data_IF_280251226788
#
_entry.id   IF_280251226788
#
_cell.length_a   1.000
_cell.length_b   1.000
_cell.length_c   1.000
_cell.angle_alpha   90.00
_cell.angle_beta   90.00
_cell.angle_gamma   90.00
#
_symmetry.space_group_name_H-M   'P 1'
#
loop_
_entity.id
_entity.type
_entity.pdbx_description
1 polymer ?
#
# COMPACT_ATOMS: atom_id res chain seq x y z
N UNK A 1 -17.48 4.84 20.91
CA UNK A 1 -17.70 6.17 20.57
C UNK A 1 -18.73 5.85 19.62
N UNK A 2 -19.60 6.96 18.69
CA UNK A 2 -20.01 6.63 17.32
C UNK A 2 -18.90 7.18 16.38
N UNK A 3 -18.72 7.00 15.25
CA UNK A 3 -18.23 7.33 14.02
C UNK A 3 -18.59 8.80 14.16
N UNK A 4 -17.63 9.47 13.61
CA UNK A 4 -17.81 10.96 13.39
C UNK A 4 -18.65 11.37 12.49
N UNK A 5 -19.12 12.64 12.18
CA UNK A 5 -20.08 13.25 10.96
C UNK A 5 -19.88 13.64 9.77
N UNK A 6 -18.41 13.64 9.20
CA UNK A 6 -17.75 14.05 8.45
C UNK A 6 -18.20 12.62 7.00
N UNK A 7 -17.87 13.20 5.87
CA UNK A 7 -18.07 12.37 4.58
C UNK A 7 -17.57 10.94 4.93
N UNK A 8 -16.11 10.80 5.10
CA UNK A 8 -15.22 9.99 5.55
C UNK A 8 -16.07 8.72 6.66
N UNK A 9 -16.97 8.77 7.50
CA UNK A 9 -17.85 8.24 8.14
C UNK A 9 -18.74 7.49 7.84
N UNK A 10 -19.28 7.65 6.39
CA UNK A 10 -20.07 6.80 5.81
C UNK A 10 -19.01 5.75 5.07
N UNK A 11 -18.13 6.06 4.80
CA UNK A 11 -17.21 5.27 3.71
C UNK A 11 -16.14 4.28 5.23
N UNK A 12 -15.85 5.00 5.81
CA UNK A 12 -15.72 4.29 7.10
C UNK A 12 -16.38 3.23 7.53
N UNK A 13 -17.73 3.03 7.77
CA UNK A 13 -18.95 2.26 8.38
C UNK A 13 -18.93 1.26 7.12
N UNK A 14 -18.25 1.31 6.13
CA UNK A 14 -18.42 0.28 4.93
C UNK A 14 -16.86 -0.08 4.96
N UNK A 15 -16.18 0.05 5.51
CA UNK A 15 -14.36 -0.12 5.29
C UNK A 15 -14.00 -0.55 6.70
N UNK A 16 -14.76 -1.49 7.36
CA UNK A 16 -14.21 -2.37 9.01
C UNK A 16 -13.72 -3.67 8.30
N UNK A 17 -12.73 -4.19 8.28
CA UNK A 17 -12.01 -4.87 8.05
C UNK A 17 -11.09 -4.81 6.91
N UNK A 18 -11.07 -5.93 6.47
CA UNK A 18 -10.12 -6.30 5.16
C UNK A 18 -10.19 -5.41 4.17
N UNK A 19 -9.61 -4.96 3.42
CA UNK A 19 -9.79 -4.23 1.89
C UNK A 19 -8.74 -5.44 1.24
N UNK A 20 -9.16 -5.71 0.07
CA UNK A 20 -8.96 -6.18 -0.94
C UNK A 20 -8.67 -5.78 -2.45
N UNK A 21 -7.38 -5.49 -3.01
CA UNK A 21 -6.89 -4.98 -4.15
C UNK A 21 -6.49 -6.16 -4.97
N UNK A 22 -6.83 -6.00 -5.79
CA UNK A 22 -6.19 -6.86 -7.19
C UNK A 22 -4.77 -5.58 -7.66
N UNK A 23 -3.70 -6.25 -7.44
CA UNK A 23 -2.48 -5.40 -7.63
C UNK A 23 -2.37 -5.24 -9.28
N UNK A 24 -2.56 -6.66 -9.92
CA UNK A 24 -2.81 -6.98 -11.19
C UNK A 24 -2.93 -5.10 -12.06
N UNK A 25 -3.92 -4.55 -11.81
CA UNK A 25 -5.42 -4.04 -12.29
C UNK A 25 -4.30 -2.40 -11.71
N UNK A 26 -3.93 -2.20 -10.28
CA UNK A 26 -3.49 -1.13 -9.67
C UNK A 26 -2.30 -0.92 -10.01
N UNK A 27 -1.83 -1.58 -10.06
CA UNK A 27 0.28 -1.34 -10.55
C UNK A 27 0.20 -1.29 -11.81
N UNK A 28 -0.13 -1.86 -12.44
CA UNK A 28 0.33 -1.82 -13.86
C UNK A 28 0.49 -0.23 -14.34
N UNK A 29 -0.32 0.37 -14.21
CA UNK A 29 -0.23 1.77 -14.62
C UNK A 29 0.48 2.62 -13.73
N UNK A 30 0.83 2.60 -12.90
CA UNK A 30 1.82 3.00 -12.05
C UNK A 30 3.58 2.77 -12.31
N UNK A 31 3.32 1.46 -12.61
CA UNK A 31 5.10 1.06 -13.05
C UNK A 31 5.35 1.44 -14.55
N UNK A 32 4.17 1.69 -15.35
CA UNK A 32 4.23 1.92 -17.01
C UNK A 32 5.51 3.49 -16.46
N UNK A 33 4.83 4.40 -15.75
CA UNK A 33 5.06 6.03 -15.62
C UNK A 33 6.52 5.66 -14.84
N UNK A 34 6.42 5.03 -13.72
CA UNK A 34 8.10 4.79 -12.88
C UNK A 34 9.36 4.67 -13.80
N UNK A 35 8.79 3.16 -14.30
CA UNK A 35 10.00 2.82 -15.83
C UNK A 35 10.19 4.38 -16.59
N UNK A 36 9.10 4.57 -16.99
CA UNK A 36 9.57 5.93 -17.73
C UNK A 36 10.56 7.12 -16.95
N UNK A 37 10.51 7.03 -15.97
CA UNK A 37 10.93 8.46 -15.29
C UNK A 37 12.07 7.64 -14.67
N UNK A 38 12.48 6.56 -14.26
CA UNK A 38 14.11 6.26 -13.89
C UNK A 38 14.85 5.87 -15.64
N UNK A 39 14.20 5.88 -16.60
CA UNK A 39 14.73 5.77 -17.95
C UNK A 39 15.38 6.74 -18.28
N UNK A 40 14.33 8.28 -17.36
CA UNK A 40 14.70 9.74 -18.40
C UNK A 40 15.36 10.11 -17.43
N UNK A 41 15.67 9.98 -15.91
CA UNK A 41 16.21 10.18 -15.26
C UNK A 41 17.89 10.27 -14.90
N UNK A 42 18.62 9.22 -15.85
CA UNK A 42 19.40 8.88 -16.16
C UNK A 42 20.76 8.86 -14.81
N UNK A 43 20.34 8.32 -13.92
CA UNK A 43 20.74 8.46 -12.63
C UNK A 43 21.70 7.07 -12.53
N UNK A 44 23.08 7.61 -12.47
CA UNK A 44 23.95 6.58 -12.46
C UNK A 44 24.01 5.83 -11.22
N UNK A 45 23.52 4.79 -10.86
CA UNK A 45 23.47 4.63 -10.18
C UNK A 45 24.98 3.87 -9.54
N UNK A 46 25.38 4.58 -7.97
CA UNK A 46 26.89 3.89 -7.76
C UNK A 46 26.51 2.58 -7.40
N UNK A 47 27.87 1.62 -7.66
CA UNK A 47 28.00 0.44 -7.99
C UNK A 47 27.69 -0.46 -7.05
N UNK A 48 27.38 0.05 -5.60
CA UNK A 48 26.29 -0.78 -4.94
C UNK A 48 25.14 -0.72 -4.83
N UNK A 49 24.13 0.07 -5.57
CA UNK A 49 22.79 0.45 -5.89
C UNK A 49 22.34 -0.44 -6.81
N UNK A 50 23.54 -0.25 -8.14
CA UNK A 50 23.22 -1.23 -8.98
C UNK A 50 23.42 -2.56 -8.72
N UNK A 51 24.48 -3.36 -8.54
CA UNK A 51 24.82 -4.61 -7.23
C UNK A 51 23.24 -4.75 -6.72
N UNK A 52 22.76 -4.53 -6.08
CA UNK A 52 21.47 -4.54 -4.52
C UNK A 52 20.49 -4.69 -6.00
N UNK A 53 20.06 -3.66 -7.29
CA UNK A 53 18.92 -3.71 -8.45
C UNK A 53 19.18 -4.64 -8.44
N UNK A 54 20.30 -6.06 -8.94
CA UNK A 54 20.85 -6.52 -10.06
C UNK A 54 20.80 -7.95 -8.86
N UNK A 55 21.03 -8.24 -7.77
CA UNK A 55 20.70 -9.64 -6.64
C UNK A 55 19.46 -9.10 -6.79
N UNK A 56 18.60 -8.15 -6.59
CA UNK A 56 16.71 -7.94 -6.56
C UNK A 56 16.06 -8.89 -7.90
N UNK A 57 16.63 -8.81 -8.66
CA UNK A 57 16.10 -8.86 -9.94
C UNK A 57 16.31 -10.44 -10.22
N UNK A 58 17.71 -11.22 -10.00
CA UNK A 58 18.14 -12.34 -9.70
C UNK A 58 17.18 -13.42 -8.76
N UNK A 59 17.07 -12.67 -7.74
CA UNK A 59 15.64 -13.30 -6.38
C UNK A 59 14.70 -13.75 -6.73
N UNK A 60 13.88 -12.33 -7.71
CA UNK A 60 12.35 -12.57 -8.13
C UNK A 60 12.54 -13.18 -9.34
N UNK A 61 13.44 -13.67 -9.71
CA UNK A 61 13.47 -14.48 -11.35
C UNK A 61 13.60 -16.33 -10.43
N UNK A 62 14.32 -16.26 -9.79
CA UNK A 62 14.12 -17.41 -8.72
C UNK A 62 12.97 -17.72 -8.14
N UNK A 63 12.19 -16.89 -7.60
CA UNK A 63 11.28 -17.27 -6.29
C UNK A 63 10.00 -17.60 -7.80
N UNK A 64 10.41 -16.74 -8.56
CA UNK A 64 9.22 -16.90 -9.73
C UNK A 64 8.93 -17.98 -10.64
N UNK A 65 10.29 -18.88 -10.47
CA UNK A 65 10.37 -20.37 -10.88
C UNK A 65 9.67 -21.10 -9.80
N UNK A 66 9.30 -21.02 -9.08
CA UNK A 66 8.81 -21.90 -7.86
C UNK A 66 7.19 -21.39 -7.66
N UNK A 67 6.68 -21.76 -6.93
CA UNK A 67 4.63 -22.00 -6.94
C UNK A 67 4.68 -20.27 -5.83
N UNK A 68 4.41 -19.56 -7.23
CA UNK A 68 4.07 -18.06 -6.50
C UNK A 68 2.62 -18.14 -6.17
N UNK A 69 2.63 -17.14 -5.20
CA UNK A 69 1.05 -17.33 -4.26
C UNK A 69 0.22 -16.25 -4.91
N UNK A 70 -0.52 -16.47 -5.48
CA UNK A 70 -1.73 -15.78 -6.31
C UNK A 70 -2.57 -14.93 -5.41
N UNK A 71 -2.49 -15.03 -4.25
CA UNK A 71 -3.00 -14.12 -3.02
C UNK A 71 -2.31 -14.05 -2.12
N UNK A 72 -2.26 -12.53 -1.16
CA UNK A 72 -1.08 -12.46 -0.40
C UNK A 72 -2.10 -11.70 0.69
N UNK A 73 -1.64 -11.73 1.96
CA UNK A 73 -2.81 -11.32 3.11
C UNK A 73 -1.53 -10.43 3.70
N UNK A 74 -2.03 -9.22 4.36
CA UNK A 74 -1.21 -8.27 5.04
C UNK A 74 -1.73 -7.89 5.76
N UNK A 75 -1.10 -8.00 7.71
CA UNK A 75 -2.00 -7.13 8.55
C UNK A 75 -0.83 -5.97 8.75
N UNK A 76 -1.17 -4.49 8.72
CA UNK A 76 -0.41 -3.48 8.54
C UNK A 76 -0.62 -2.94 10.15
N UNK A 77 0.67 -3.83 11.19
CA UNK A 77 0.65 -3.36 12.35
C UNK A 77 1.72 -2.53 12.45
N UNK A 78 2.04 -1.54 14.05
CA UNK A 78 3.14 -0.68 14.25
C UNK A 78 3.17 0.10 13.71
N UNK A 79 2.50 0.79 13.02
CA UNK A 79 2.68 2.39 12.45
C UNK A 79 2.10 3.02 13.88
N UNK A 80 2.08 3.29 15.00
CA UNK A 80 2.14 3.63 16.33
C UNK A 80 3.03 3.07 17.07
N UNK A 81 3.48 2.50 16.83
CA UNK A 81 5.16 2.11 17.15
C UNK A 81 6.43 2.91 16.76
N UNK A 82 6.12 2.71 15.28
CA UNK A 82 7.28 3.17 14.31
C UNK A 82 7.30 4.89 14.48
N UNK A 83 5.97 5.71 14.42
CA UNK A 83 6.41 6.69 14.63
C UNK A 83 6.86 7.15 16.25
N UNK A 84 6.41 6.44 17.25
CA UNK A 84 7.31 6.94 18.82
C UNK A 84 8.52 6.61 18.75
N UNK A 85 9.00 5.07 18.25
CA UNK A 85 10.33 5.15 18.24
C UNK A 85 11.35 6.33 17.59
N UNK A 86 10.38 6.98 16.19
CA UNK A 86 11.15 8.37 15.92
C UNK A 86 10.89 10.16 16.50
N UNK A 87 9.99 9.64 17.76
CA UNK A 87 9.52 10.56 18.43
C UNK A 87 8.26 11.37 17.17
N UNK A 88 7.85 10.85 16.58
CA UNK A 88 6.99 11.40 15.31
C UNK A 88 5.06 11.28 15.75
N UNK A 89 4.43 12.12 15.74
CA UNK A 89 3.37 12.01 15.66
C UNK A 89 2.99 10.56 15.18
N UNK A 90 1.25 10.19 15.66
CA UNK A 90 1.02 9.00 15.26
C UNK A 90 0.26 9.09 13.43
N UNK A 91 0.22 10.12 13.42
CA UNK A 91 -0.34 10.56 11.41
C UNK A 91 0.43 10.15 10.60
N UNK A 92 1.43 10.78 11.33
CA UNK A 92 3.13 10.40 10.55
C UNK A 92 3.33 8.60 10.26
N UNK A 93 3.11 8.08 11.25
CA UNK A 93 3.64 6.39 11.15
C UNK A 93 2.13 5.94 10.42
N UNK A 94 1.13 6.72 10.51
CA UNK A 94 0.32 6.24 9.57
C UNK A 94 0.36 6.48 8.06
N UNK A 95 0.61 7.66 7.65
CA UNK A 95 0.88 7.70 6.24
C UNK A 95 2.53 6.81 5.71
N UNK A 96 3.46 6.75 6.68
CA UNK A 96 4.86 5.70 6.25
C UNK A 96 4.17 4.31 6.43
N UNK A 97 2.72 4.06 7.27
CA UNK A 97 2.30 2.38 6.70
C UNK A 97 1.65 2.87 5.67
N UNK A 98 0.99 4.18 4.88
CA UNK A 98 0.55 3.90 3.48
C UNK A 98 1.60 3.60 2.68
N UNK A 99 2.64 4.77 3.13
CA UNK A 99 3.61 4.23 1.51
C UNK A 99 4.45 2.89 1.69
N UNK A 100 4.46 2.17 2.70
CA UNK A 100 5.06 0.79 2.84
C UNK A 100 3.97 -0.05 2.18
N UNK A 101 2.54 0.37 1.77
CA UNK A 101 1.62 -0.62 1.63
C UNK A 101 1.51 -0.24 -0.22
N UNK A 102 2.11 1.01 -0.45
CA UNK A 102 2.49 0.95 -1.92
C UNK A 102 3.37 0.45 -2.40
N UNK A 103 4.84 0.08 -1.49
CA UNK A 103 5.27 -1.01 -1.61
C UNK A 103 5.39 -1.93 -2.26
N UNK A 104 4.23 -2.73 -0.84
CA UNK A 104 3.73 -4.16 -0.80
C UNK A 104 3.11 -4.05 -1.93
N UNK A 105 1.80 -3.09 -2.91
CA UNK A 105 1.50 -3.36 -4.08
C UNK A 105 2.55 -4.18 -5.05
N UNK A 106 3.75 -2.99 -5.33
CA UNK A 106 4.00 -3.10 -5.95
C UNK A 106 5.36 -4.39 -5.97
N UNK A 107 5.45 -4.86 -5.16
CA UNK A 107 6.47 -6.15 -4.79
C UNK A 107 5.90 -7.06 -5.28
N UNK A 108 4.51 -7.44 -4.65
CA UNK A 108 3.25 -8.29 -4.62
C UNK A 108 3.03 -8.62 -6.10
N UNK A 109 2.92 -7.78 -7.34
CA UNK A 109 3.17 -7.48 -8.74
C UNK A 109 4.12 -7.87 -9.35
N UNK A 110 5.35 -7.60 -9.29
CA UNK A 110 6.68 -7.52 -9.00
C UNK A 110 6.53 -9.12 -8.70
N UNK A 111 6.84 -10.20 -8.06
CA UNK A 111 6.66 -11.10 -7.63
C UNK A 111 5.57 -12.20 -8.53
N UNK A 112 4.52 -11.70 -8.45
CA UNK A 112 3.62 -12.48 -9.59
C UNK A 112 2.19 -12.74 -8.92
N UNK A 113 1.83 -12.11 -7.64
CA UNK A 113 0.80 -12.29 -7.16
C UNK A 113 -0.71 -11.05 -7.90
N UNK A 114 -1.81 -11.62 -7.42
CA UNK A 114 -3.15 -11.47 -8.37
C UNK A 114 -3.29 -10.48 -7.60
N UNK A 115 -3.61 -10.69 -6.36
CA UNK A 115 -4.50 -10.23 -5.33
C UNK A 115 -3.70 -9.72 -4.03
N UNK A 116 -3.51 -8.67 -3.66
CA UNK A 116 -3.35 -8.29 -1.91
C UNK A 116 -4.42 -7.75 -1.42
N UNK A 117 -4.70 -8.78 -0.13
CA UNK A 117 -5.45 -8.74 0.82
C UNK A 117 -4.64 -7.27 2.46
N UNK A 118 -5.21 -6.19 2.50
CA UNK A 118 -4.84 -5.33 3.76
C UNK A 118 -5.81 -5.48 4.76
N UNK A 119 -5.48 -6.01 5.89
CA UNK A 119 -6.20 -5.46 6.83
C UNK A 119 -5.95 -3.79 7.11
N UNK A 120 -7.17 -3.07 6.99
CA UNK A 120 -6.94 -1.57 7.12
C UNK A 120 -7.33 -0.82 8.05
N UNK A 121 -8.36 -1.68 8.65
CA UNK A 121 -8.99 -0.95 9.79
C UNK A 121 -9.59 -2.11 10.79
N UNK A 122 -9.30 -1.74 12.04
CA UNK A 122 -9.80 -3.14 13.17
C UNK A 122 -11.22 -2.53 13.76
N UNK A 123 -12.08 -3.24 14.54
CA UNK A 123 -12.89 -2.54 15.40
C UNK A 123 -12.71 -1.95 17.04
N UNK A 124 -11.26 -2.76 16.95
CA UNK A 124 -10.38 -2.11 18.23
C UNK A 124 -9.80 -0.65 18.06
N UNK A 125 -9.87 -0.04 16.75
CA UNK A 125 -8.88 1.23 16.22
C UNK A 125 -10.17 2.09 16.35
N UNK A 126 -11.43 1.97 16.93
CA UNK A 126 -12.15 2.32 17.48
C UNK A 126 -12.18 3.51 19.20
N UNK A 127 -11.47 2.45 19.40
CA UNK A 127 -11.23 2.77 20.84
C UNK A 127 -10.10 4.03 20.97
N UNK A 128 -9.30 4.22 19.74
CA UNK A 128 -8.58 6.19 19.51
C UNK A 128 -8.73 7.12 19.93
N UNK A 129 -8.45 8.27 19.79
CA UNK A 129 -8.78 9.54 19.99
C UNK A 129 -9.90 9.64 18.80
N UNK A 130 -10.50 11.15 19.21
CA UNK A 130 -11.32 11.39 17.96
C UNK A 130 -10.55 11.79 16.88
N UNK A 131 -9.38 12.89 17.35
CA UNK A 131 -8.51 13.16 16.13
C UNK A 131 -7.85 12.36 15.42
N UNK A 132 -7.55 10.97 15.79
CA UNK A 132 -6.45 10.07 15.57
C UNK A 132 -7.47 9.36 14.38
N UNK A 133 -8.38 8.87 15.01
CA UNK A 133 -9.39 8.66 13.84
C UNK A 133 -9.99 9.39 12.91
N UNK A 134 -10.21 10.37 12.92
CA UNK A 134 -10.78 11.05 11.56
C UNK A 134 -9.38 10.84 10.79
N UNK A 135 -7.61 11.39 11.00
CA UNK A 135 -6.81 11.33 10.21
C UNK A 135 -6.48 9.97 9.94
N UNK A 136 -6.73 9.05 10.31
CA UNK A 136 -6.69 7.54 9.89
C UNK A 136 -7.63 7.40 8.42
N UNK A 137 -9.21 7.59 8.65
CA UNK A 137 -9.92 7.37 7.84
C UNK A 137 -9.65 8.45 6.48
N UNK A 138 -9.42 9.37 7.42
CA UNK A 138 -9.02 10.62 5.58
C UNK A 138 -7.92 9.82 4.55
N UNK A 139 -7.25 9.54 5.59
CA UNK A 139 -5.70 8.70 5.24
C UNK A 139 -6.21 7.58 4.44
N UNK A 140 -6.70 6.78 4.63
CA UNK A 140 -7.67 5.82 4.27
C UNK A 140 -8.19 5.70 3.08
N UNK A 141 -9.34 6.78 2.62
CA UNK A 141 -10.45 7.26 1.98
C UNK A 141 -9.50 7.67 0.41
N UNK A 142 -8.29 8.70 0.86
CA UNK A 142 -7.55 9.54 -0.03
C UNK A 142 -6.81 7.96 -0.85
N UNK A 143 -6.26 6.88 -0.05
CA UNK A 143 -5.55 6.13 -0.85
C UNK A 143 -6.60 5.13 -1.42
N UNK A 144 -7.97 4.77 -0.91
CA UNK A 144 -8.74 3.89 -1.59
C UNK A 144 -9.28 4.55 -3.02
N UNK A 145 -9.43 5.84 -3.12
CA UNK A 145 -9.99 6.84 -4.04
C UNK A 145 -8.39 6.61 -5.12
N UNK A 146 -7.88 6.76 -4.65
CA UNK A 146 -6.68 6.71 -5.56
C UNK A 146 -5.99 5.45 -6.44
N UNK A 147 -5.93 4.33 -5.38
CA UNK A 147 -6.35 2.93 -6.36
C UNK A 147 -7.70 2.71 -6.97
N UNK A 148 -9.07 2.89 -6.56
CA UNK A 148 -9.93 2.74 -7.23
C UNK A 148 -10.06 3.52 -8.90
N UNK A 149 -9.57 4.83 -8.83
CA UNK A 149 -9.06 5.81 -9.61
C UNK A 149 -8.08 4.76 -10.96
N UNK A 150 -6.95 3.99 -10.18
CA UNK A 150 -6.04 3.49 -10.85
C UNK A 150 -6.54 2.41 -11.22
N UNK A 151 -7.85 1.80 -10.99
CA UNK A 151 -8.00 0.46 -11.67
C UNK A 151 -9.26 0.55 -12.56
N UNK A 152 -10.34 1.96 -12.20
CA UNK A 152 -11.62 1.84 -13.19
C UNK A 152 -11.06 2.45 -14.55
N UNK A 153 -9.76 2.29 -15.27
CA UNK A 153 -9.40 2.22 -16.40
C UNK A 153 -9.54 0.84 -17.18
N UNK A 154 -10.41 -0.20 -16.91
CA UNK A 154 -10.64 -0.84 -17.51
C UNK A 154 -11.62 -1.63 -17.16
N UNK A 155 -12.58 -0.89 -18.53
CA UNK A 155 -13.86 -1.93 -18.58
C UNK A 155 -13.44 -3.31 -18.86
N UNK A 156 -14.61 -4.33 -17.96
CA UNK A 156 -14.47 -5.36 -18.56
C UNK A 156 -15.52 -5.80 -19.94
N UNK A 157 -14.46 -6.22 -20.57
CA UNK A 157 -15.31 -6.52 -21.93
C UNK A 157 -15.23 -8.42 -21.65
#
# INVERSE_FOLDING_TARGET
PPPPSSRASRIARRIVGAVTVDVTAAVARDMTRRRRRDDAKGECARGADALLTTLRRLILRALRRGATPRHIAVIMDGNRRYARTRELRASRGHEAGAATLDALAAWSFELGADVLSVYALSTENFKRTREELEELFDLVCDRLEAMGESAAGREYD
#
